data_IF_588218638565
#
_entry.id   IF_588218638565
#
_cell.length_a   1.000
_cell.length_b   1.000
_cell.length_c   1.000
_cell.angle_alpha   90.00
_cell.angle_beta   90.00
_cell.angle_gamma   90.00
#
_symmetry.space_group_name_H-M   'P 1'
#
loop_
_entity.id
_entity.type
_entity.pdbx_description
1 polymer ?
#
# COMPACT_ATOMS: atom_id res chain seq x y z
N UNK A 1 1.52 -5.56 1.54
CA UNK A 1 0.71 -4.76 1.79
C UNK A 1 -0.76 -4.56 0.53
N UNK A 2 -0.24 -3.70 -0.32
CA UNK A 2 -0.57 -3.95 -1.66
C UNK A 2 -1.35 -4.60 -2.46
N UNK A 3 -0.16 -5.73 -2.81
CA UNK A 3 -0.87 -6.84 -3.23
C UNK A 3 -2.06 -7.73 -2.21
N UNK A 4 -1.85 -7.29 -1.39
CA UNK A 4 -3.04 -8.17 0.10
C UNK A 4 -4.29 -7.89 -0.40
N UNK A 5 -4.29 -6.56 -0.39
CA UNK A 5 -5.30 -5.77 -0.67
C UNK A 5 -6.20 -6.16 -2.31
N UNK A 6 -5.12 -5.90 -2.94
CA UNK A 6 -5.92 -6.27 -4.43
C UNK A 6 -6.02 -7.89 -4.46
N UNK A 7 -5.33 -8.15 -3.86
CA UNK A 7 -5.76 -10.04 -3.37
C UNK A 7 -7.54 -10.17 -2.69
N UNK A 8 -7.79 -9.05 -1.91
CA UNK A 8 -8.67 -9.02 -0.73
C UNK A 8 -10.03 -8.96 -1.83
N UNK A 9 -10.01 -8.03 -2.79
CA UNK A 9 -10.70 -7.70 -4.02
C UNK A 9 -10.62 -8.35 -5.23
N UNK A 10 -10.06 -9.81 -5.11
CA UNK A 10 -10.32 -10.89 -6.77
C UNK A 10 -9.29 -10.56 -7.72
N UNK A 11 -8.14 -9.37 -7.19
CA UNK A 11 -7.20 -8.66 -8.24
C UNK A 11 -6.12 -9.43 -8.23
N UNK A 12 -5.24 -9.94 -9.29
CA UNK A 12 -3.93 -10.28 -9.10
C UNK A 12 -3.37 -9.08 -9.76
N UNK A 13 -2.25 -8.71 -8.99
CA UNK A 13 -1.01 -7.70 -9.92
C UNK A 13 0.42 -8.11 -9.90
N UNK A 14 0.64 -7.65 -11.21
CA UNK A 14 1.95 -7.45 -10.74
C UNK A 14 3.23 -6.52 -10.23
N UNK A 15 4.23 -6.66 -10.09
CA UNK A 15 5.57 -5.39 -9.50
C UNK A 15 5.57 -4.40 -10.72
N UNK A 16 4.55 -4.06 -11.62
CA UNK A 16 4.91 -3.42 -12.34
C UNK A 16 4.05 -2.10 -12.73
N UNK A 17 2.68 -2.83 -12.04
CA UNK A 17 1.15 -2.27 -11.78
C UNK A 17 0.86 -1.87 -10.69
N UNK A 18 1.97 -1.83 -9.57
CA UNK A 18 1.55 -1.29 -8.16
C UNK A 18 1.28 -0.35 -8.05
N UNK A 19 1.73 0.52 -8.92
CA UNK A 19 1.62 2.07 -8.75
C UNK A 19 0.38 2.86 -10.01
N UNK A 20 0.08 1.91 -10.50
CA UNK A 20 -0.89 2.55 -11.32
C UNK A 20 -2.08 2.00 -10.64
N UNK A 21 -2.16 0.56 -9.99
CA UNK A 21 -3.15 0.47 -8.95
C UNK A 21 -3.37 1.09 -7.93
N UNK A 22 -2.14 1.45 -6.96
CA UNK A 22 -2.54 2.61 -5.67
C UNK A 22 -2.96 3.41 -6.40
N UNK A 23 -2.50 4.35 -7.40
CA UNK A 23 -2.98 5.66 -8.54
C UNK A 23 -4.74 5.18 -7.94
N UNK A 24 -5.46 4.22 -8.67
CA UNK A 24 -6.54 3.83 -8.75
C UNK A 24 -7.39 3.76 -7.44
N UNK A 25 -6.48 3.02 -6.49
CA UNK A 25 -7.22 3.05 -5.09
C UNK A 25 -7.14 3.72 -3.94
N UNK A 26 -6.55 4.75 -4.29
CA UNK A 26 -6.14 6.32 -4.02
C UNK A 26 -7.79 7.08 -4.68
N UNK A 27 -8.24 7.16 -5.72
CA UNK A 27 -9.56 7.46 -6.71
C UNK A 27 -10.55 7.16 -5.78
N UNK A 28 -10.45 5.66 -5.75
CA UNK A 28 -11.64 5.02 -5.16
C UNK A 28 -11.89 5.05 -3.69
N UNK A 29 -10.55 5.30 -2.95
CA UNK A 29 -11.30 5.71 -1.42
C UNK A 29 -11.22 7.08 -1.43
N UNK A 30 -10.87 8.02 -2.13
CA UNK A 30 -10.94 9.47 -2.06
C UNK A 30 -9.93 10.21 -1.32
N UNK A 31 -9.08 9.24 -1.05
CA UNK A 31 -7.76 9.66 -0.37
C UNK A 31 -6.34 9.30 -1.05
N UNK A 32 -5.97 10.56 -1.42
CA UNK A 32 -4.56 11.29 -2.33
C UNK A 32 -3.55 10.51 -1.40
N UNK A 33 -3.32 10.46 -0.56
CA UNK A 33 -2.29 9.93 0.69
C UNK A 33 -2.21 8.45 0.59
N UNK A 34 -2.83 7.96 -0.01
CA UNK A 34 -2.12 6.39 -0.10
C UNK A 34 -1.26 6.06 -1.25
N UNK A 35 -1.46 7.23 -2.72
CA UNK A 35 -0.26 7.32 -3.37
C UNK A 35 1.21 8.28 -2.85
N UNK A 36 0.58 9.12 -2.11
CA UNK A 36 1.69 9.79 -1.55
C UNK A 36 3.03 9.29 -0.45
N UNK A 37 2.50 7.98 -0.07
CA UNK A 37 2.67 7.23 1.29
C UNK A 37 3.71 6.06 0.21
N UNK A 38 2.66 6.22 -0.36
CA UNK A 38 3.47 4.40 -1.65
C UNK A 38 4.70 4.75 -2.41
N UNK A 39 5.09 6.96 -2.79
CA UNK A 39 6.29 7.19 -3.14
C UNK A 39 7.28 7.35 -2.53
N UNK A 40 6.65 7.11 -1.23
CA UNK A 40 7.86 7.26 0.39
C UNK A 40 8.42 5.86 0.63
N UNK A 41 7.40 4.75 0.17
CA UNK A 41 7.69 3.50 0.57
C UNK A 41 9.13 3.54 -0.51
N UNK A 42 8.85 3.45 -2.04
CA UNK A 42 9.02 3.21 -2.82
C UNK A 42 10.45 3.90 -3.08
N UNK A 43 10.73 5.29 -2.73
CA UNK A 43 12.02 6.06 -2.70
C UNK A 43 13.29 4.98 -0.98
N UNK A 44 12.43 4.72 -0.33
CA UNK A 44 12.90 3.49 0.83
C UNK A 44 13.63 2.42 0.01
N UNK A 45 12.25 2.02 -0.74
CA UNK A 45 12.86 0.74 -1.62
C UNK A 45 14.01 0.84 -2.60
N UNK A 46 14.32 1.88 -3.50
CA UNK A 46 15.24 2.07 -4.18
C UNK A 46 16.38 2.44 -3.11
N UNK A 47 16.78 3.58 -2.10
CA UNK A 47 17.27 3.64 -1.15
C UNK A 47 18.10 2.71 -0.48
N UNK A 48 17.69 1.26 -0.24
CA UNK A 48 17.98 -0.04 -0.16
C UNK A 48 18.95 -0.32 -1.07
N UNK A 49 19.20 0.21 -2.32
CA UNK A 49 20.19 -0.15 -3.28
C UNK A 49 21.41 1.05 -3.45
N UNK A 50 20.81 2.25 -3.38
CA UNK A 50 21.66 3.20 -3.58
C UNK A 50 22.37 4.16 -2.41
N UNK A 51 21.89 3.67 -1.31
CA UNK A 51 22.14 3.79 0.29
C UNK A 51 22.58 5.46 0.24
N UNK A 52 21.70 6.31 -0.40
CA UNK A 52 21.64 7.63 -0.36
C UNK A 52 21.56 8.87 0.46
N UNK A 53 20.52 8.03 1.22
CA UNK A 53 19.61 8.62 2.06
C UNK A 53 19.84 8.57 3.37
N UNK A 54 19.89 9.92 4.30
CA UNK A 54 20.31 9.83 5.88
C UNK A 54 19.70 9.04 6.69
N UNK A 55 19.88 8.31 7.67
CA UNK A 55 19.33 7.52 8.59
C UNK A 55 18.31 8.61 9.49
N UNK A 56 18.57 9.80 9.47
CA UNK A 56 16.93 10.82 10.20
C UNK A 56 16.38 10.62 9.28
N UNK A 57 16.44 10.56 7.90
CA UNK A 57 15.13 10.75 6.65
C UNK A 57 15.06 9.14 6.54
N UNK A 58 15.81 8.21 6.74
CA UNK A 58 14.62 6.36 6.57
C UNK A 58 14.40 6.53 8.02
N UNK A 59 14.41 7.13 9.23
CA UNK A 59 13.48 6.95 10.66
C UNK A 59 12.34 7.89 9.89
N UNK A 60 12.33 8.26 9.68
CA UNK A 60 10.68 9.64 9.02
C UNK A 60 9.93 9.06 8.09
N UNK A 61 10.79 8.45 7.05
CA UNK A 61 10.01 7.44 6.10
C UNK A 61 9.17 6.19 6.46
N UNK A 62 9.97 5.85 7.72
CA UNK A 62 9.65 4.43 7.89
C UNK A 62 8.48 4.33 9.14
N UNK A 63 8.18 5.80 9.15
CA UNK A 63 6.65 6.13 10.23
C UNK A 63 5.65 6.16 8.85
N UNK A 64 5.90 7.04 7.64
CA UNK A 64 4.74 7.16 7.01
C UNK A 64 4.47 5.55 6.19
N UNK A 65 5.67 4.58 6.16
CA UNK A 65 5.47 3.30 5.58
C UNK A 65 4.36 2.44 6.55
N UNK A 66 4.62 2.86 7.87
CA UNK A 66 3.51 2.26 8.78
C UNK A 66 2.41 2.72 8.66
N UNK A 67 2.25 4.72 8.42
CA UNK A 67 0.70 4.72 8.25
C UNK A 67 0.58 4.15 6.94
N UNK A 68 1.11 3.59 5.99
CA UNK A 68 0.42 3.42 4.64
C UNK A 68 -0.28 2.03 4.74
N UNK A 69 0.68 1.14 5.63
CA UNK A 69 0.56 -0.41 5.89
C UNK A 69 -1.16 -0.08 7.12
N UNK A 70 -1.29 1.03 8.03
CA UNK A 70 -2.02 0.70 8.49
C UNK A 70 -3.92 1.12 7.81
N UNK A 71 -3.43 2.09 6.88
CA UNK A 71 -4.49 2.91 5.91
C UNK A 71 -5.10 1.34 4.92
N UNK A 72 -3.97 0.83 4.08
CA UNK A 72 -4.19 -0.29 3.99
C UNK A 72 -5.01 -1.77 4.35
N UNK A 73 -4.21 -2.10 5.07
CA UNK A 73 -5.29 -3.15 6.55
C UNK A 73 -6.93 -2.28 6.37
N UNK A 74 -7.28 -1.18 7.01
CA UNK A 74 -8.54 -1.01 6.58
C UNK A 74 -9.32 -1.23 5.24
N UNK A 75 -8.79 -1.50 4.16
CA UNK A 75 -9.04 -2.04 3.02
C UNK A 75 -9.05 -3.40 3.12
N UNK A 76 -8.43 -3.83 3.63
CA UNK A 76 -8.57 -5.65 3.13
C UNK A 76 -9.79 -6.24 3.51
N UNK A 77 -10.60 -6.82 2.83
CA UNK A 77 -12.21 -7.33 3.18
C UNK A 77 -11.39 -8.65 3.48
N UNK A 78 -11.86 -8.94 4.80
CA UNK A 78 -12.10 -10.31 5.05
C UNK A 78 -13.08 -10.88 4.63
N UNK A 79 -13.04 -12.39 4.03
CA UNK A 79 -14.09 -12.66 3.05
C UNK A 79 -15.34 -12.95 4.72
N UNK A 80 -16.61 -12.41 4.65
CA UNK A 80 -17.28 -12.70 5.15
C UNK A 80 -18.24 -13.77 4.92
N UNK A 81 -18.15 -14.73 5.82
CA UNK A 81 -18.74 -15.85 5.34
C UNK A 81 -19.94 -15.56 5.62
N UNK A 82 -20.76 -15.49 4.69
CA UNK A 82 -21.97 -14.91 4.72
C UNK A 82 -22.71 -16.65 4.98
N UNK A 83 -23.65 -16.17 6.05
CA UNK A 83 -24.45 -17.14 6.42
C UNK A 83 -25.25 -17.42 5.71
N UNK A 84 -25.16 -18.56 4.68
CA UNK A 84 -26.06 -18.93 3.44
C UNK A 84 -26.68 -20.05 4.86
N UNK A 85 -27.75 -19.57 5.60
CA UNK A 85 -28.89 -20.50 6.39
C UNK A 85 -30.00 -20.82 6.14
N UNK A 86 -30.39 -22.06 5.08
CA UNK A 86 -31.64 -21.80 3.98
C UNK A 86 -32.61 -22.03 5.24
#
# INVERSE_FOLDING_TARGET
>A
MVKAVAASRGISISSHELFSFVRRLGEEERNPELRRLFSVASTLHQNFYENWLRGDVVREYSEDVKQLVAELKKLIRTPNCQKEAH
#
